data_IF_343642793959
#
_entry.id   IF_343642793959
#
_cell.length_a   1.000
_cell.length_b   1.000
_cell.length_c   1.000
_cell.angle_alpha   90.00
_cell.angle_beta   90.00
_cell.angle_gamma   90.00
#
_symmetry.space_group_name_H-M   'P 1'
#
loop_
_entity.id
_entity.type
_entity.pdbx_description
1 polymer ?
#
# COMPACT_ATOMS: atom_id res chain seq x y z
N UNK A 1 38.60 -19.32 31.72
CA UNK A 1 38.91 -18.00 30.48
C UNK A 1 37.56 -18.42 29.49
N UNK A 2 36.65 -17.51 29.34
CA UNK A 2 36.58 -16.08 29.33
C UNK A 2 36.27 -15.51 27.96
N UNK A 3 34.82 -15.63 27.64
CA UNK A 3 34.65 -15.39 26.49
C UNK A 3 33.10 -15.07 26.72
N UNK A 4 33.25 -13.97 27.39
CA UNK A 4 31.40 -13.74 27.66
C UNK A 4 31.11 -13.44 26.08
N UNK A 5 30.00 -13.91 25.74
CA UNK A 5 28.85 -12.79 24.57
C UNK A 5 28.70 -11.48 24.75
N UNK A 6 29.66 -10.52 24.28
CA UNK A 6 29.25 -9.16 24.53
C UNK A 6 27.41 -8.85 24.23
N UNK A 7 27.00 -8.66 24.82
CA UNK A 7 25.58 -8.18 24.46
C UNK A 7 25.14 -7.22 23.74
N UNK A 8 24.78 -7.45 22.99
CA UNK A 8 24.55 -6.27 21.98
C UNK A 8 24.03 -5.12 22.81
N UNK A 9 24.30 -4.18 21.97
CA UNK A 9 24.35 -2.71 23.30
C UNK A 9 22.48 -2.60 23.41
N UNK A 10 22.10 -1.80 24.49
CA UNK A 10 21.22 -2.16 25.15
C UNK A 10 20.31 -1.23 24.16
N UNK A 11 19.48 -1.65 23.01
CA UNK A 11 18.80 -0.48 22.28
C UNK A 11 18.44 0.77 23.14
N UNK A 12 18.80 2.32 22.71
CA UNK A 12 17.92 2.83 22.86
C UNK A 12 16.63 3.03 22.73
N UNK A 13 15.70 2.89 23.88
CA UNK A 13 14.71 2.79 24.11
C UNK A 13 13.85 3.68 25.14
N UNK A 14 12.27 3.72 24.58
CA UNK A 14 11.96 4.66 25.79
C UNK A 14 10.88 3.35 26.48
N UNK A 15 10.42 4.18 27.70
CA UNK A 15 9.97 3.52 28.88
C UNK A 15 8.94 4.34 29.46
N UNK A 16 7.88 3.67 29.98
CA UNK A 16 6.67 4.19 31.08
C UNK A 16 6.37 5.52 30.11
N UNK A 17 6.41 6.97 30.92
CA UNK A 17 6.10 7.87 31.06
C UNK A 17 6.23 8.47 29.85
N UNK A 18 7.81 8.24 29.12
CA UNK A 18 8.60 8.75 28.35
C UNK A 18 7.88 8.23 26.65
N UNK A 19 7.14 6.77 26.91
CA UNK A 19 7.25 6.35 25.79
C UNK A 19 5.60 6.90 25.26
N UNK A 20 5.04 7.04 26.94
CA UNK A 20 3.18 7.38 26.81
C UNK A 20 3.20 8.89 25.77
N UNK A 21 4.26 9.77 26.31
CA UNK A 21 4.32 10.77 25.83
C UNK A 21 4.14 11.40 24.60
N UNK A 22 5.49 10.22 23.92
CA UNK A 22 5.50 10.59 22.34
C UNK A 22 4.71 9.96 21.87
N UNK A 23 4.09 8.62 21.87
CA UNK A 23 2.68 8.42 21.65
C UNK A 23 1.53 9.14 21.77
N UNK A 24 1.31 9.62 22.65
CA UNK A 24 0.46 11.09 23.04
C UNK A 24 0.65 11.94 21.98
N UNK A 25 2.11 12.73 21.59
CA UNK A 25 2.29 13.35 21.09
C UNK A 25 2.07 13.27 19.52
N UNK A 26 2.34 12.14 18.83
CA UNK A 26 1.75 11.20 17.59
C UNK A 26 0.51 11.27 17.37
N UNK A 27 -0.25 10.85 18.47
CA UNK A 27 -1.55 11.16 18.41
C UNK A 27 -2.41 12.51 18.45
N UNK A 28 -1.63 13.14 19.14
CA UNK A 28 -2.23 14.57 19.00
C UNK A 28 -2.18 15.68 17.60
N UNK A 29 -0.26 14.88 16.97
CA UNK A 29 -0.03 15.08 15.89
C UNK A 29 -1.48 15.06 14.97
N UNK A 30 -1.85 13.74 15.02
CA UNK A 30 -2.56 12.94 13.99
C UNK A 30 -4.37 13.90 14.14
N UNK A 31 -4.48 14.25 15.45
CA UNK A 31 -5.77 14.65 15.54
C UNK A 31 -5.80 15.90 15.10
N UNK A 32 -4.50 16.68 15.01
CA UNK A 32 -4.26 18.13 15.06
C UNK A 32 -5.34 18.35 13.36
N UNK A 33 -4.84 17.19 12.87
CA UNK A 33 -5.79 16.90 10.76
C UNK A 33 -7.27 17.63 11.49
N UNK A 34 -7.80 17.35 12.17
CA UNK A 34 -9.49 18.13 12.62
C UNK A 34 -9.43 19.19 12.73
N UNK A 35 -8.58 19.96 12.68
CA UNK A 35 -8.31 21.53 12.37
C UNK A 35 -8.12 22.33 11.01
N UNK A 36 -7.78 21.53 9.78
CA UNK A 36 -8.13 21.34 8.61
C UNK A 36 -9.27 21.46 8.03
N UNK A 37 -9.56 23.18 7.24
CA UNK A 37 -10.87 23.32 6.54
C UNK A 37 -11.19 21.65 5.67
N UNK A 38 -10.46 21.29 4.98
CA UNK A 38 -10.96 20.35 4.03
C UNK A 38 -11.99 19.22 5.30
N UNK A 39 -11.12 18.84 6.33
CA UNK A 39 -12.06 18.01 7.46
C UNK A 39 -13.32 18.58 7.89
N UNK A 40 -13.63 20.04 8.24
CA UNK A 40 -14.81 20.47 8.36
C UNK A 40 -16.07 20.40 7.34
N UNK A 41 -15.04 20.75 5.91
CA UNK A 41 -15.60 20.62 4.87
C UNK A 41 -16.70 19.84 4.74
N UNK A 42 -16.47 18.19 4.78
CA UNK A 42 -16.92 16.95 4.86
C UNK A 42 -17.14 16.16 6.03
N UNK A 43 -18.55 16.02 6.38
CA UNK A 43 -19.03 15.27 7.09
C UNK A 43 -18.04 13.54 7.33
N UNK A 44 -17.79 13.04 6.00
CA UNK A 44 -17.25 11.57 5.88
C UNK A 44 -16.32 11.90 6.19
N UNK A 45 -14.93 13.16 6.23
CA UNK A 45 -13.65 13.43 6.74
C UNK A 45 -13.51 13.50 8.24
N UNK A 46 -14.57 14.13 8.79
CA UNK A 46 -15.01 14.86 10.39
C UNK A 46 -15.22 13.59 10.86
N UNK A 47 -15.78 12.35 9.97
CA UNK A 47 -16.33 11.04 10.81
C UNK A 47 -14.61 10.37 11.00
N UNK A 48 -14.09 10.27 9.97
CA UNK A 48 -13.00 9.68 9.83
C UNK A 48 -11.66 9.57 10.58
N UNK A 49 -11.78 10.89 10.62
CA UNK A 49 -10.69 11.35 11.26
C UNK A 49 -11.18 11.29 12.81
N UNK A 50 -11.96 12.24 12.90
CA UNK A 50 -12.53 12.23 14.76
C UNK A 50 -12.81 11.03 15.20
N UNK A 51 -13.33 9.88 14.62
CA UNK A 51 -13.94 8.54 14.95
C UNK A 51 -12.64 7.85 15.24
N UNK A 52 -11.64 7.99 14.38
CA UNK A 52 -10.25 7.16 14.44
C UNK A 52 -9.22 7.89 15.48
N UNK A 53 -9.63 8.63 15.60
CA UNK A 53 -9.07 9.60 17.29
C UNK A 53 -9.19 8.82 18.34
N UNK A 54 -10.83 9.17 18.36
CA UNK A 54 -11.55 8.74 19.31
C UNK A 54 -11.27 7.05 19.65
N UNK A 55 -10.97 6.29 18.46
CA UNK A 55 -10.86 4.59 19.02
C UNK A 55 -9.22 4.88 19.48
N UNK A 56 -8.30 5.56 18.73
CA UNK A 56 -7.12 5.26 19.31
C UNK A 56 -7.01 5.99 20.46
N UNK A 57 -7.31 7.06 20.77
CA UNK A 57 -7.55 7.15 22.62
C UNK A 57 -7.62 6.20 23.47
N UNK A 58 -8.85 5.95 23.04
CA UNK A 58 -9.91 4.66 24.04
C UNK A 58 -8.81 3.73 23.98
N UNK A 59 -8.16 2.89 22.87
CA UNK A 59 -7.41 1.79 22.82
C UNK A 59 -6.14 2.15 23.42
N UNK A 60 -5.82 3.42 23.68
CA UNK A 60 -4.36 3.81 24.34
C UNK A 60 -4.63 4.28 25.58
N UNK A 61 -5.54 4.66 25.81
CA UNK A 61 -6.05 4.57 27.72
C UNK A 61 -5.92 2.98 28.32
N UNK A 62 -6.85 2.26 27.31
CA UNK A 62 -7.07 0.89 27.58
C UNK A 62 -5.75 -0.05 27.60
N UNK A 63 -4.60 0.48 26.64
CA UNK A 63 -3.28 0.34 27.02
C UNK A 63 -2.82 0.57 28.22
N UNK A 64 -2.16 1.49 28.60
CA UNK A 64 -1.79 2.53 30.02
C UNK A 64 -2.69 1.73 30.85
N UNK A 65 -4.19 1.73 31.17
CA UNK A 65 -4.60 1.04 32.32
C UNK A 65 -4.24 -0.49 32.90
N UNK A 66 -4.00 -1.20 31.43
CA UNK A 66 -3.53 -2.59 31.91
C UNK A 66 -2.49 -2.81 32.37
N UNK A 67 -1.70 -1.50 32.67
CA UNK A 67 -0.43 -2.05 33.42
C UNK A 67 0.94 -2.50 31.95
N UNK A 68 0.27 -2.06 30.67
CA UNK A 68 1.47 -2.70 29.48
C UNK A 68 2.32 -2.36 30.22
N UNK A 69 3.78 -3.39 29.32
CA UNK A 69 5.08 -3.09 29.37
C UNK A 69 5.17 -2.14 28.08
N UNK A 70 4.59 -0.48 28.49
CA UNK A 70 4.73 0.69 27.63
C UNK A 70 6.41 1.10 27.34
N UNK A 71 6.70 0.00 26.14
CA UNK A 71 7.81 0.00 25.71
C UNK A 71 8.29 0.21 24.39
N UNK A 72 9.23 1.23 23.57
CA UNK A 72 9.68 1.25 22.09
C UNK A 72 10.91 1.18 21.94
N UNK A 73 11.58 0.30 20.88
CA UNK A 73 12.56 0.70 20.68
C UNK A 73 12.57 0.98 19.11
N UNK A 74 14.14 1.78 19.14
CA UNK A 74 13.83 2.05 17.69
C UNK A 74 14.40 1.30 16.40
N UNK A 75 13.65 1.18 15.28
CA UNK A 75 14.11 0.75 14.30
C UNK A 75 14.39 1.09 13.32
N UNK A 76 15.55 1.49 12.50
CA UNK A 76 15.27 2.02 11.22
C UNK A 76 15.60 0.87 10.16
N UNK A 77 15.32 0.16 9.72
CA UNK A 77 15.50 -1.14 8.83
C UNK A 77 15.84 -0.15 6.76
N UNK A 78 16.99 -0.66 6.36
CA UNK A 78 17.26 0.00 5.37
C UNK A 78 16.08 -0.44 4.01
N UNK A 79 15.57 -1.44 3.71
CA UNK A 79 14.57 -1.58 3.27
C UNK A 79 13.11 0.02 3.36
N UNK A 80 12.76 0.10 4.23
CA UNK A 80 11.35 0.85 5.25
C UNK A 80 11.88 2.46 4.19
N UNK A 81 13.73 2.59 4.50
CA UNK A 81 14.07 4.06 3.79
C UNK A 81 14.05 3.89 2.73
N UNK A 82 14.58 3.27 1.91
CA UNK A 82 14.40 2.75 0.09
C UNK A 82 13.08 2.79 -0.30
N UNK A 83 12.31 1.97 0.28
CA UNK A 83 10.93 2.86 -0.34
C UNK A 83 10.34 3.94 0.11
N UNK A 84 10.38 4.21 0.96
CA UNK A 84 9.67 5.52 1.40
C UNK A 84 10.53 6.50 0.49
N UNK A 85 11.68 6.64 0.32
CA UNK A 85 12.90 6.98 -0.41
C UNK A 85 11.81 7.22 -2.39
N UNK A 86 11.67 5.77 -2.47
CA UNK A 86 11.58 5.30 -3.79
C UNK A 86 10.06 6.46 -4.30
N UNK A 87 8.89 5.59 -2.90
CA UNK A 87 7.96 6.23 -3.50
C UNK A 87 7.80 7.67 -3.78
N UNK A 88 8.07 8.44 -2.36
CA UNK A 88 8.24 9.88 -2.27
C UNK A 88 8.97 10.30 -3.90
N UNK A 89 9.98 9.45 -4.56
CA UNK A 89 10.30 10.19 -5.60
C UNK A 89 9.29 9.96 -6.51
N UNK A 90 8.32 9.24 -6.57
CA UNK A 90 6.97 8.93 -7.65
C UNK A 90 5.91 10.20 -6.90
N UNK A 91 5.69 10.44 -5.57
CA UNK A 91 4.96 11.12 -5.12
C UNK A 91 5.13 12.74 -5.79
N UNK A 92 6.18 13.08 -5.71
CA UNK A 92 7.02 14.44 -5.93
C UNK A 92 6.78 14.75 -7.90
N UNK A 93 7.30 13.58 -8.06
CA UNK A 93 7.29 13.70 -9.65
C UNK A 93 5.79 13.67 -10.01
N UNK A 94 4.90 12.72 -9.67
CA UNK A 94 3.52 13.38 -10.05
C UNK A 94 2.65 14.06 -9.68
N UNK A 95 2.72 14.90 -8.26
CA UNK A 95 2.48 15.66 -7.82
C UNK A 95 2.78 17.11 -8.14
N UNK A 96 3.93 17.48 -9.30
CA UNK A 96 4.00 18.67 -10.14
C UNK A 96 2.98 18.69 -11.08
N UNK A 97 2.62 17.63 -11.84
CA UNK A 97 1.42 17.50 -12.60
C UNK A 97 0.06 17.20 -12.34
N UNK A 98 -0.04 16.45 -11.20
CA UNK A 98 -1.22 16.61 -10.51
C UNK A 98 -1.55 17.28 -9.23
N UNK A 99 -2.23 18.92 -9.48
CA UNK A 99 -2.45 19.27 -8.18
C UNK A 99 -3.14 18.21 -6.74
N UNK A 100 -3.99 17.48 -7.08
CA UNK A 100 -4.37 16.88 -6.21
C UNK A 100 -3.76 16.08 -5.55
N UNK A 101 -2.35 15.42 -5.70
CA UNK A 101 -1.80 14.82 -4.67
C UNK A 101 -1.03 16.00 -3.82
N UNK A 102 -0.65 17.46 -4.07
CA UNK A 102 -0.37 17.96 -3.43
C UNK A 102 -1.29 18.31 -2.36
N UNK A 103 -3.36 18.72 -2.52
CA UNK A 103 -4.17 18.43 -1.95
C UNK A 103 -4.17 17.10 -0.73
N UNK A 104 -3.86 16.36 -0.99
CA UNK A 104 -3.68 14.91 -0.52
C UNK A 104 -2.50 14.44 0.86
N UNK A 105 -1.34 15.65 0.51
CA UNK A 105 -0.19 15.41 1.49
C UNK A 105 -1.10 15.23 2.86
N UNK A 106 -1.23 16.06 3.30
CA UNK A 106 -1.82 16.63 4.99
C UNK A 106 -2.99 15.30 5.44
N UNK A 107 -3.62 14.66 4.69
CA UNK A 107 -4.30 13.59 4.67
C UNK A 107 -3.09 12.13 4.42
N UNK A 108 -2.05 12.07 3.70
CA UNK A 108 -1.14 11.01 3.18
C UNK A 108 -0.80 10.60 5.11
N UNK A 109 -0.09 12.37 5.63
CA UNK A 109 0.68 12.57 6.79
C UNK A 109 -0.39 11.84 7.82
N UNK A 110 -1.71 12.20 7.61
CA UNK A 110 -2.30 11.74 8.75
C UNK A 110 -2.43 9.73 8.91
N UNK A 111 -2.50 9.32 7.77
CA UNK A 111 -2.71 7.78 7.62
C UNK A 111 -1.15 7.38 7.63
N UNK A 112 -0.11 8.16 8.21
CA UNK A 112 1.55 7.46 8.24
C UNK A 112 1.14 7.92 9.60
N UNK A 113 0.96 8.48 10.34
CA UNK A 113 0.82 9.17 11.82
C UNK A 113 -0.63 7.51 12.42
N UNK A 114 -1.48 8.16 12.12
CA UNK A 114 -2.88 7.06 12.41
C UNK A 114 -2.47 5.16 12.21
N UNK A 115 -1.56 4.92 11.22
CA UNK A 115 -0.94 3.56 11.67
C UNK A 115 -0.35 3.61 12.19
N UNK A 116 0.49 4.29 12.63
CA UNK A 116 1.83 4.52 13.37
C UNK A 116 1.25 3.94 15.05
N UNK A 117 0.48 5.23 15.09
CA UNK A 117 -0.31 4.89 16.65
C UNK A 117 -1.26 4.11 16.64
N UNK A 118 -1.68 3.18 15.99
CA UNK A 118 -2.42 1.84 15.95
C UNK A 118 -1.38 0.45 16.04
N UNK A 119 0.05 0.63 15.40
CA UNK A 119 0.48 -0.68 15.63
C UNK A 119 1.69 -0.51 17.10
N UNK A 120 1.75 0.64 17.64
CA UNK A 120 1.99 0.80 19.30
C UNK A 120 1.56 0.52 20.01
N UNK A 121 0.18 1.17 19.99
CA UNK A 121 -1.06 0.87 21.17
C UNK A 121 -1.43 -0.63 20.58
N UNK A 122 -1.84 -1.33 19.80
CA UNK A 122 -1.49 -2.73 19.44
C UNK A 122 -0.79 -3.71 20.12
N UNK A 123 0.58 -3.43 20.19
CA UNK A 123 1.63 -4.04 20.44
C UNK A 123 1.39 -4.01 22.12
N UNK A 124 1.44 -2.61 22.44
CA UNK A 124 1.22 -2.43 24.12
C UNK A 124 0.02 -3.39 24.52
N UNK A 125 -1.01 -3.54 24.33
CA UNK A 125 -2.25 -4.32 24.66
C UNK A 125 -2.11 -5.55 24.72
N UNK A 126 -1.37 -6.17 23.77
CA UNK A 126 -0.56 -7.79 23.50
C UNK A 126 0.67 -7.52 25.00
N UNK A 127 0.80 -6.74 25.47
CA UNK A 127 2.29 -6.40 26.47
C UNK A 127 3.17 -6.90 26.09
N UNK A 128 3.89 -6.27 24.80
CA UNK A 128 5.05 -6.11 23.86
C UNK A 128 5.32 -4.94 23.82
N UNK A 129 6.75 -4.78 23.83
CA UNK A 129 7.39 -3.21 23.57
C UNK A 129 7.14 -3.49 21.95
N UNK A 130 6.92 -2.33 21.52
CA UNK A 130 6.81 -2.20 20.06
C UNK A 130 7.93 -1.33 19.42
N UNK A 131 8.60 -2.01 17.93
CA UNK A 131 9.42 -1.84 17.63
C UNK A 131 9.14 -0.41 16.76
N UNK A 132 9.43 0.97 16.95
CA UNK A 132 9.16 1.74 16.25
C UNK A 132 9.88 2.00 15.06
N UNK A 133 9.82 2.30 13.86
CA UNK A 133 10.52 2.78 12.85
C UNK A 133 9.58 3.17 12.15
N UNK A 134 10.00 3.13 10.36
CA UNK A 134 9.26 3.79 9.05
C UNK A 134 8.44 2.75 8.79
N UNK A 135 8.00 1.51 8.96
CA UNK A 135 7.41 0.56 8.90
C UNK A 135 5.68 0.81 8.86
N UNK A 136 5.07 2.03 8.36
CA UNK A 136 3.95 2.38 8.18
C UNK A 136 3.91 3.18 6.93
N UNK A 137 5.01 4.12 6.50
CA UNK A 137 5.41 4.78 5.20
C UNK A 137 4.90 4.13 4.05
N UNK A 138 6.08 3.12 3.94
CA UNK A 138 5.54 2.05 2.69
C UNK A 138 4.24 1.48 2.49
N UNK A 139 3.62 1.18 3.57
CA UNK A 139 2.15 0.73 3.70
C UNK A 139 1.82 1.94 3.11
N UNK A 140 1.56 2.87 3.94
CA UNK A 140 0.20 3.79 3.19
C UNK A 140 0.83 4.38 1.63
N UNK A 141 2.37 4.77 1.67
CA UNK A 141 2.30 5.35 0.62
C UNK A 141 1.81 4.25 -0.57
N UNK A 142 2.50 2.77 -0.38
CA UNK A 142 2.13 2.14 -1.43
C UNK A 142 0.67 1.78 -1.87
N UNK A 143 -0.28 2.00 -0.59
CA UNK A 143 -1.52 2.08 -1.03
C UNK A 143 -2.09 2.93 -1.76
N UNK A 144 -1.80 3.88 -1.35
CA UNK A 144 -2.64 5.67 -1.30
C UNK A 144 -1.84 6.26 -2.61
N UNK A 145 -1.10 5.01 -3.99
CA UNK A 145 -0.24 5.03 -4.83
C UNK A 145 -1.55 4.61 -6.17
N UNK A 146 -2.39 3.49 -5.07
CA UNK A 146 -3.35 2.89 -6.64
C UNK A 146 -4.86 3.41 -5.70
N UNK A 147 -5.44 3.13 -4.75
CA UNK A 147 -6.50 4.08 -4.43
C UNK A 147 -6.38 5.09 -2.82
N UNK A 148 -7.61 5.88 -3.76
CA UNK A 148 -8.21 7.15 -2.64
C UNK A 148 -9.62 6.69 -2.12
N UNK A 149 -9.91 6.58 -1.00
CA UNK A 149 -11.33 7.06 -1.20
C UNK A 149 -11.58 8.12 -0.73
N UNK A 150 -12.95 8.55 -1.39
CA UNK A 150 -13.20 9.85 -1.82
C UNK A 150 -13.80 10.81 -0.23
N UNK A 151 -13.53 11.70 0.29
CA UNK A 151 -13.88 12.41 1.31
C UNK A 151 -14.47 11.80 2.16
N UNK A 152 -16.61 11.84 1.51
CA UNK A 152 -17.57 11.62 2.26
C UNK A 152 -17.11 9.87 2.97
N UNK A 153 -16.36 8.95 2.24
CA UNK A 153 -16.26 7.73 2.99
C UNK A 153 -15.07 7.28 3.53
N UNK A 154 -14.23 8.44 3.37
CA UNK A 154 -12.66 8.64 3.72
C UNK A 154 -12.35 7.59 5.09
N UNK A 155 -13.01 7.59 6.19
CA UNK A 155 -13.18 6.05 6.96
C UNK A 155 -12.52 4.91 6.38
N UNK A 156 -12.87 4.32 5.69
CA UNK A 156 -12.71 3.25 4.91
C UNK A 156 -11.37 3.27 4.31
N UNK A 157 -10.29 4.44 4.49
CA UNK A 157 -9.08 4.45 4.20
C UNK A 157 -8.16 4.27 5.38
N UNK A 158 -8.66 4.47 6.41
CA UNK A 158 -8.02 3.97 7.91
C UNK A 158 -8.18 2.48 7.95
N UNK A 159 -9.16 1.85 7.99
CA UNK A 159 -9.85 0.67 7.65
C UNK A 159 -8.53 -0.05 7.09
N UNK A 160 -8.82 0.37 5.34
CA UNK A 160 -7.94 -0.66 5.17
C UNK A 160 -6.68 -0.80 5.09
N UNK A 161 -6.47 0.84 5.71
CA UNK A 161 -4.71 0.33 6.34
C UNK A 161 -4.40 -0.57 7.63
N UNK A 162 -5.73 -0.19 8.28
CA UNK A 162 -5.90 -1.35 9.55
C UNK A 162 -5.33 -2.79 9.31
N UNK A 163 -6.28 -2.87 8.26
CA UNK A 163 -6.60 -4.07 7.28
C UNK A 163 -5.39 -4.67 6.87
N UNK A 164 -4.45 -3.94 6.30
CA UNK A 164 -3.06 -4.58 5.90
C UNK A 164 -2.00 -4.65 6.78
N UNK A 165 -2.15 -3.84 8.39
CA UNK A 165 -1.59 -3.93 9.15
C UNK A 165 -2.11 -5.50 9.82
N UNK A 166 -3.30 -5.78 10.35
CA UNK A 166 -3.65 -7.21 10.85
C UNK A 166 -3.05 -7.80 10.02
N UNK A 167 -3.30 -8.28 8.55
CA UNK A 167 -3.23 -9.17 8.06
C UNK A 167 -1.39 -8.91 7.71
N UNK A 168 -0.29 -8.52 7.86
CA UNK A 168 0.86 -8.34 8.04
C UNK A 168 1.23 -8.89 9.44
N UNK A 169 0.49 -8.43 10.38
CA UNK A 169 0.94 -8.87 12.17
C UNK A 169 0.15 -10.34 11.87
N UNK A 170 -0.75 -10.98 11.51
CA UNK A 170 -1.16 -12.09 12.30
C UNK A 170 -1.00 -13.23 10.62
N UNK A 171 -1.40 -12.83 9.69
CA UNK A 171 -1.11 -13.48 8.32
C UNK A 171 0.15 -13.94 8.20
N UNK A 172 0.91 -15.23 9.20
CA UNK A 172 2.63 -15.33 9.05
C UNK A 172 2.28 -16.58 8.60
N UNK A 173 3.76 -17.35 7.62
CA UNK A 173 3.84 -18.41 7.61
C UNK A 173 5.27 -18.61 8.10
N UNK A 174 5.59 -19.93 8.57
CA UNK A 174 7.24 -20.18 9.11
C UNK A 174 8.13 -20.43 7.22
N UNK A 175 8.88 -19.60 6.98
CA UNK A 175 9.87 -20.18 5.94
C UNK A 175 10.98 -20.23 6.16
N UNK A 176 11.99 -21.38 6.22
CA UNK A 176 13.51 -21.18 6.54
C UNK A 176 13.60 -21.49 7.93
N UNK A 177 12.63 -21.19 8.98
CA UNK A 177 12.93 -21.09 10.17
C UNK A 177 12.69 -19.38 10.68
N UNK A 178 12.24 -19.01 9.85
CA UNK A 178 11.60 -17.42 9.63
C UNK A 178 9.62 -17.36 9.83
N UNK A 179 9.27 -16.39 10.82
CA UNK A 179 7.95 -16.34 10.60
C UNK A 179 7.73 -14.95 9.92
N UNK A 180 7.55 -15.41 8.69
CA UNK A 180 7.22 -14.36 7.71
C UNK A 180 6.15 -13.96 6.91
N UNK A 181 5.39 -12.53 6.57
CA UNK A 181 4.14 -12.14 5.99
C UNK A 181 4.12 -13.30 4.77
N UNK A 182 2.63 -13.82 4.74
CA UNK A 182 2.39 -14.46 3.97
C UNK A 182 2.29 -13.59 2.35
N UNK A 183 1.38 -12.63 2.80
CA UNK A 183 0.49 -11.24 1.66
C UNK A 183 1.48 -10.00 1.78
N UNK A 184 1.63 -9.37 0.73
CA UNK A 184 2.07 -7.98 0.79
C UNK A 184 0.83 -7.19 1.41
N UNK A 185 1.29 -6.58 2.78
CA UNK A 185 0.26 -5.95 3.11
C UNK A 185 -0.46 -4.75 2.39
N UNK A 186 0.55 -4.11 1.46
CA UNK A 186 -0.48 -3.18 0.76
C UNK A 186 -1.23 -3.79 -0.29
N UNK A 187 -0.42 -5.06 -0.78
CA UNK A 187 -1.41 -5.72 -2.37
C UNK A 187 -2.80 -6.02 -1.81
N UNK A 188 -2.32 -6.87 -0.72
CA UNK A 188 -4.24 -7.67 0.01
C UNK A 188 -4.87 -6.70 0.14
N UNK A 189 -4.13 -5.89 1.17
CA UNK A 189 -5.44 -4.52 1.08
C UNK A 189 -6.16 -3.71 -0.26
N UNK A 190 -5.32 -3.81 -0.70
CA UNK A 190 -6.11 -3.28 -2.21
C UNK A 190 -6.78 -3.65 -2.95
N UNK A 191 -6.77 -5.51 -2.94
CA UNK A 191 -7.20 -6.39 -3.49
C UNK A 191 -8.65 -6.51 -3.50
N UNK A 192 -8.36 -6.67 -1.61
CA UNK A 192 -9.89 -6.63 -0.90
C UNK A 192 -11.01 -5.43 -1.24
N UNK A 193 -9.80 -4.21 -1.44
CA UNK A 193 -11.27 -2.88 -1.20
C UNK A 193 -11.42 -3.09 -2.66
N UNK A 194 -10.81 -3.24 -3.74
CA UNK A 194 -11.07 -3.31 -4.85
C UNK A 194 -12.69 -4.51 -5.39
N UNK A 195 -12.52 -5.90 -4.78
CA UNK A 195 -13.49 -6.98 -4.45
C UNK A 195 -14.76 -6.24 -4.17
N UNK A 196 -14.86 -5.81 -3.25
CA UNK A 196 -15.36 -5.06 -2.27
C UNK A 196 -16.06 -3.99 -3.26
N UNK A 197 -15.65 -2.78 -3.34
CA UNK A 197 -16.10 -2.15 -4.36
C UNK A 197 -16.33 -2.50 -5.56
N UNK A 198 -16.04 -3.84 -6.33
CA UNK A 198 -16.84 -3.98 -7.84
C UNK A 198 -17.77 -4.79 -7.13
N UNK A 199 -17.76 -5.72 -6.39
CA UNK A 199 -18.91 -6.24 -5.60
C UNK A 199 -20.39 -5.50 -5.48
N UNK A 200 -20.13 -4.67 -4.99
CA UNK A 200 -21.14 -3.48 -4.20
C UNK A 200 -21.11 -2.57 -5.14
N UNK A 201 -20.75 -2.67 -7.00
CA UNK A 201 -21.20 -1.26 -7.13
C UNK A 201 -20.53 -0.08 -6.92
N UNK A 202 -20.09 0.16 -5.98
CA UNK A 202 -19.43 1.33 -5.30
C UNK A 202 -17.85 1.97 -6.10
N UNK A 203 -17.75 2.11 -6.78
CA UNK A 203 -16.39 2.03 -7.19
C UNK A 203 -16.08 3.22 -7.84
N UNK A 204 -17.05 4.11 -7.45
CA UNK A 204 -16.95 5.60 -7.73
C UNK A 204 -16.96 6.26 -6.10
N UNK A 205 -17.25 5.65 -5.32
CA UNK A 205 -16.28 5.98 -3.81
C UNK A 205 -15.01 6.21 -3.65
N UNK A 206 -14.04 6.24 -4.55
CA UNK A 206 -12.42 6.00 -4.75
C UNK A 206 -12.21 7.02 -6.03
N UNK A 207 -10.60 7.36 -5.71
CA UNK A 207 -10.46 8.42 -7.02
C UNK A 207 -9.30 7.21 -7.96
N UNK A 208 -9.57 5.93 -7.78
CA UNK A 208 -8.67 5.11 -8.35
C UNK A 208 -8.71 4.67 -9.93
N UNK A 209 -9.93 5.67 -10.54
CA UNK A 209 -9.79 6.01 -11.65
C UNK A 209 -8.86 6.64 -12.27
N UNK A 210 -9.31 8.16 -11.60
CA UNK A 210 -8.63 9.39 -11.64
C UNK A 210 -6.38 9.27 -11.57
N UNK A 211 -6.61 8.10 -10.32
CA UNK A 211 -5.39 7.78 -9.80
C UNK A 211 -4.51 6.93 -11.68
N UNK A 212 -5.26 6.26 -11.65
CA UNK A 212 -4.81 5.67 -12.83
C UNK A 212 -4.49 5.67 -14.14
N UNK A 213 -4.93 7.27 -13.98
CA UNK A 213 -4.58 7.87 -15.50
C UNK A 213 -3.73 8.87 -15.30
N UNK A 214 -3.74 9.49 -14.00
CA UNK A 214 -2.99 11.24 -13.97
C UNK A 214 -1.61 10.39 -13.40
N UNK A 215 -1.37 9.25 -12.91
CA UNK A 215 -0.09 8.85 -13.20
C UNK A 215 0.47 8.88 -14.39
N UNK A 216 0.48 9.21 -15.57
CA UNK A 216 0.57 8.97 -16.40
C UNK A 216 0.75 10.39 -17.08
N UNK A 217 0.28 11.75 -16.13
CA UNK A 217 0.21 12.67 -16.50
C UNK A 217 2.57 13.40 -16.38
N UNK A 218 2.69 14.10 -17.00
CA UNK A 218 4.17 14.69 -17.33
C UNK A 218 4.68 13.97 -18.43
N UNK A 219 5.70 14.03 -19.00
CA UNK A 219 6.37 13.73 -20.34
C UNK A 219 7.43 12.52 -19.53
N UNK A 220 7.99 12.41 -18.88
CA UNK A 220 8.86 11.05 -18.13
C UNK A 220 8.34 10.77 -17.15
N UNK A 221 6.64 10.05 -17.17
CA UNK A 221 6.36 9.55 -16.14
C UNK A 221 6.62 7.90 -15.98
N UNK A 222 6.80 7.49 -17.48
CA UNK A 222 7.30 6.19 -17.36
C UNK A 222 8.55 5.46 -16.91
N UNK A 223 9.37 6.61 -17.21
CA UNK A 223 10.68 7.22 -16.73
C UNK A 223 11.28 7.22 -15.72
N UNK A 224 10.12 8.00 -14.61
CA UNK A 224 10.04 8.19 -13.40
C UNK A 224 9.75 7.00 -12.68
N UNK A 225 8.96 5.91 -12.76
CA UNK A 225 8.12 5.33 -12.13
C UNK A 225 9.20 4.04 -12.31
N UNK A 226 10.00 4.17 -13.64
CA UNK A 226 11.07 2.70 -14.05
C UNK A 226 12.08 2.93 -13.23
N UNK A 227 12.88 4.28 -12.93
CA UNK A 227 14.14 4.68 -11.86
C UNK A 227 13.71 4.49 -10.58
N UNK A 228 12.16 4.80 -10.25
CA UNK A 228 12.28 4.18 -8.95
C UNK A 228 12.43 2.97 -8.95
N UNK A 229 11.32 2.23 -9.47
CA UNK A 229 11.81 0.84 -9.74
C UNK A 229 12.81 0.08 -9.99
N UNK A 230 14.17 0.68 -10.59
CA UNK A 230 15.60 0.06 -10.51
C UNK A 230 16.46 0.45 -9.57
N UNK A 231 15.96 1.51 -8.77
CA UNK A 231 16.54 2.00 -7.63
C UNK A 231 16.20 0.18 -6.19
N UNK A 232 14.90 0.46 -6.66
CA UNK A 232 14.46 -1.30 -5.59
C UNK A 232 14.98 -2.13 -5.91
N UNK A 233 14.83 -2.35 -7.36
CA UNK A 233 15.76 -4.17 -8.20
C UNK A 233 17.55 -3.79 -7.78
N UNK A 234 17.67 -3.30 -7.69
CA UNK A 234 19.64 -3.06 -7.02
C UNK A 234 19.73 -3.30 -6.11
N UNK A 235 18.69 -2.89 -4.59
CA UNK A 235 18.69 -3.34 -3.40
C UNK A 235 18.01 -4.85 -3.06
N UNK A 236 17.17 -5.37 -4.38
CA UNK A 236 16.17 -6.51 -3.89
C UNK A 236 16.20 -7.16 -4.98
N UNK A 237 16.36 -8.59 -5.29
CA UNK A 237 16.58 -9.26 -6.77
C UNK A 237 15.08 -9.27 -6.95
N UNK A 238 14.87 -8.19 -7.86
CA UNK A 238 12.95 -8.72 -7.89
C UNK A 238 12.65 -8.47 -9.41
N UNK A 239 13.81 -8.02 -10.47
CA UNK A 239 14.18 -7.44 -11.75
C UNK A 239 13.55 -8.71 -12.84
N UNK A 240 13.63 -9.78 -12.49
CA UNK A 240 12.76 -11.33 -12.93
C UNK A 240 11.41 -11.02 -13.25
N UNK A 241 10.57 -10.60 -12.07
CA UNK A 241 9.90 -10.33 -11.73
C UNK A 241 8.89 -9.70 -12.99
N UNK A 242 9.49 -8.13 -12.82
CA UNK A 242 9.39 -6.80 -13.76
C UNK A 242 9.28 -7.33 -14.88
N UNK A 243 10.80 -7.85 -15.03
CA UNK A 243 10.89 -8.62 -16.54
C UNK A 243 10.03 -9.60 -16.90
N UNK A 244 9.71 -10.45 -16.40
CA UNK A 244 8.63 -11.42 -16.96
C UNK A 244 7.28 -10.66 -17.35
N UNK A 245 6.85 -10.04 -16.36
CA UNK A 245 5.67 -9.29 -16.20
C UNK A 245 5.58 -8.28 -18.08
N UNK A 246 6.45 -7.99 -17.92
CA UNK A 246 6.55 -6.78 -19.31
C UNK A 246 6.45 -7.74 -20.52
N UNK A 247 7.77 -8.61 -20.35
CA UNK A 247 7.65 -9.29 -21.89
C UNK A 247 5.93 -10.19 -22.18
N UNK A 248 5.30 -10.24 -21.03
CA UNK A 248 4.54 -11.03 -21.30
C UNK A 248 3.30 -10.19 -21.25
N UNK A 249 3.17 -8.98 -20.91
CA UNK A 249 2.49 -7.93 -21.59
C UNK A 249 2.35 -7.57 -23.03
N UNK A 250 3.61 -7.37 -23.22
CA UNK A 250 3.95 -7.26 -24.64
C UNK A 250 3.99 -7.97 -25.66
N UNK A 251 4.04 -9.51 -25.25
CA UNK A 251 4.17 -10.54 -26.62
C UNK A 251 2.29 -10.23 -26.24
N UNK A 252 1.18 -10.70 -25.01
CA UNK A 252 0.14 -10.92 -25.23
C UNK A 252 -0.42 -9.49 -25.98
N UNK A 253 -0.02 -8.92 -25.72
CA UNK A 253 -0.35 -7.51 -26.72
C UNK A 253 -0.04 -7.52 -28.24
N UNK A 254 1.09 -7.72 -28.65
CA UNK A 254 1.75 -8.18 -29.72
C UNK A 254 0.44 -9.25 -30.59
N UNK A 255 -0.06 -10.42 -29.89
CA UNK A 255 -0.85 -11.43 -30.38
C UNK A 255 -2.02 -11.04 -30.55
N UNK A 256 -2.27 -10.29 -29.86
CA UNK A 256 -3.84 -9.96 -29.62
C UNK A 256 -3.95 -8.66 -30.98
N UNK A 257 -2.73 -8.12 -31.00
CA UNK A 257 -2.79 -6.66 -32.22
C UNK A 257 -2.52 -7.46 -33.59
N UNK A 258 -2.29 -8.68 -33.52
CA UNK A 258 -2.05 -9.57 -34.80
C UNK A 258 -3.35 -10.25 -34.80
N UNK A 259 -3.85 -10.45 -34.10
CA UNK A 259 -5.31 -11.31 -34.24
C UNK A 259 -6.40 -10.77 -34.93
N UNK A 260 -6.68 -9.37 -33.87
CA UNK A 260 -7.63 -8.86 -34.10
C UNK A 260 -7.66 -7.03 -35.14
N UNK A 261 -5.83 -6.94 -35.12
CA UNK A 261 -5.77 -5.84 -35.85
C UNK A 261 -6.09 -4.39 -35.16
N UNK A 262 -6.33 -4.84 -33.93
CA UNK A 262 -6.31 -3.82 -32.81
C UNK A 262 -5.38 -3.74 -31.05
N UNK A 263 -5.64 -2.49 -30.82
CA UNK A 263 -4.58 -2.77 -28.78
C UNK A 263 -5.59 -3.43 -28.27
N UNK A 264 -4.61 -3.21 -27.64
CA UNK A 264 -5.79 -4.48 -26.25
C UNK A 264 -6.11 -3.25 -25.26
N UNK A 265 -4.86 -2.60 -24.86
CA UNK A 265 -5.52 -1.20 -24.03
C UNK A 265 -5.73 -0.27 -25.06
N UNK A 266 -6.40 0.70 -24.01
CA UNK A 266 -6.46 2.40 -25.36
C UNK A 266 -5.05 2.81 -25.59
N UNK A 267 -4.53 3.01 -24.49
CA UNK A 267 -3.53 3.98 -24.86
C UNK A 267 -1.76 3.55 -25.19
N UNK A 268 -1.45 2.53 -24.72
CA UNK A 268 -0.23 1.98 -24.64
C UNK A 268 -0.49 0.46 -24.25
N UNK A 269 0.49 -0.24 -24.61
CA UNK A 269 0.98 -1.58 -24.46
C UNK A 269 1.09 -1.76 -22.71
N UNK A 270 1.57 -1.50 -22.47
CA UNK A 270 1.48 -1.23 -20.33
C UNK A 270 0.84 0.17 -20.19
N UNK A 271 -0.35 -0.03 -19.51
CA UNK A 271 -0.81 0.98 -18.86
C UNK A 271 -0.20 1.14 -17.75
N UNK A 272 0.30 2.65 -17.55
CA UNK A 272 0.90 3.36 -16.45
C UNK A 272 0.85 3.21 -15.19
N UNK A 273 -0.75 2.64 -14.64
CA UNK A 273 -0.87 1.63 -13.42
C UNK A 273 -0.68 0.30 -13.39
N UNK A 274 -0.68 -0.15 -14.41
CA UNK A 274 0.00 -1.74 -14.38
C UNK A 274 1.50 -1.37 -14.30
N UNK A 275 2.07 -0.46 -15.31
CA UNK A 275 3.77 -0.47 -14.93
C UNK A 275 4.47 -0.13 -13.54
N UNK A 276 3.62 0.71 -12.88
CA UNK A 276 3.34 1.37 -11.79
C UNK A 276 3.10 -0.24 -10.63
N UNK A 277 2.47 -0.98 -10.90
CA UNK A 277 2.04 -2.09 -10.19
C UNK A 277 3.48 -3.16 -10.61
N UNK A 278 3.62 -3.48 -11.56
CA UNK A 278 4.81 -4.34 -11.85
C UNK A 278 6.42 -3.92 -10.95
N UNK A 279 6.51 -2.76 -10.89
CA UNK A 279 7.79 -2.36 -10.68
C UNK A 279 8.01 -1.95 -8.80
N UNK A 280 6.95 -1.70 -8.49
CA UNK A 280 6.90 -1.50 -6.91
C UNK A 280 6.09 -1.63 -6.04
N UNK A 281 4.64 -2.86 -6.46
CA UNK A 281 3.66 -3.20 -5.97
C UNK A 281 3.75 -4.89 -5.68
N UNK A 282 3.77 -5.56 -7.14
CA UNK A 282 4.35 -6.66 -6.85
C UNK A 282 5.31 -7.52 -6.55
N UNK A 283 6.49 -6.07 -5.65
CA UNK A 283 7.87 -6.76 -5.91
C UNK A 283 8.34 -6.65 -4.45
N UNK A 284 7.30 -7.34 -3.48
CA UNK A 284 7.44 -7.16 -1.82
C UNK A 284 9.22 -8.36 -1.60
N UNK A 285 10.11 -8.31 -1.37
CA UNK A 285 11.02 -9.13 -0.84
C UNK A 285 10.80 -9.98 -0.21
N UNK A 286 9.59 -10.07 0.67
CA UNK A 286 9.01 -11.00 1.60
C UNK A 286 8.05 -12.09 0.47
N UNK A 287 7.43 -12.05 -0.10
CA UNK A 287 6.65 -12.67 -0.63
C UNK A 287 6.77 -12.52 -2.28
N UNK A 288 8.23 -12.05 -2.63
CA UNK A 288 8.63 -12.49 -4.11
C UNK A 288 9.06 -13.87 -4.00
N UNK A 289 9.43 -15.14 -4.65
CA UNK A 289 9.82 -15.93 -5.10
C UNK A 289 11.12 -15.74 -4.53
N UNK A 290 12.42 -17.07 -3.89
CA UNK A 290 13.55 -16.75 -3.77
C UNK A 290 14.26 -16.94 -5.05
N UNK A 291 14.09 -18.33 -5.75
CA UNK A 291 14.32 -18.71 -7.15
C UNK A 291 14.38 -17.54 -8.51
N UNK A 292 15.45 -17.62 -9.14
CA UNK A 292 15.57 -16.52 -10.25
C UNK A 292 14.29 -17.67 -11.35
N UNK A 293 14.01 -18.66 -11.93
CA UNK A 293 13.10 -19.17 -11.90
C UNK A 293 11.65 -19.01 -11.31
N UNK A 294 11.62 -19.12 -10.27
CA UNK A 294 9.94 -18.50 -9.65
C UNK A 294 9.72 -17.30 -9.73
N UNK A 295 10.67 -16.45 -9.54
CA UNK A 295 10.65 -15.02 -10.01
C UNK A 295 10.17 -14.74 -11.56
N UNK A 296 10.81 -15.30 -12.25
CA UNK A 296 10.38 -15.34 -13.78
C UNK A 296 8.52 -15.45 -14.07
N UNK A 297 8.68 -16.87 -13.55
CA UNK A 297 7.41 -17.49 -13.39
C UNK A 297 6.40 -16.34 -12.94
N UNK A 298 6.27 -16.10 -11.60
CA UNK A 298 5.76 -15.30 -10.64
C UNK A 298 5.33 -14.01 -11.89
N UNK A 299 6.57 -13.30 -12.54
CA UNK A 299 6.51 -12.40 -13.21
C UNK A 299 5.28 -12.12 -14.13
N UNK A 300 5.55 -13.45 -14.93
CA UNK A 300 5.20 -14.33 -16.08
C UNK A 300 3.05 -14.25 -16.26
N UNK A 301 2.71 -15.40 -14.69
CA UNK A 301 1.58 -15.40 -14.05
C UNK A 301 0.91 -14.03 -13.87
N UNK A 302 2.10 -13.09 -13.12
CA UNK A 302 0.98 -11.07 -13.33
C UNK A 302 1.28 -10.93 -14.37
N UNK A 303 1.86 -10.49 -15.45
CA UNK A 303 1.70 -9.88 -16.52
C UNK A 303 0.21 -10.65 -17.24
N UNK A 304 0.44 -11.92 -17.32
CA UNK A 304 -1.39 -12.73 -18.04
C UNK A 304 -2.25 -12.81 -17.50
N UNK A 305 -2.14 -12.71 -15.78
CA UNK A 305 -3.43 -12.21 -14.78
C UNK A 305 -3.60 -10.75 -15.74
N UNK A 306 -3.01 -9.85 -15.08
CA UNK A 306 -3.54 -8.21 -15.80
C UNK A 306 -4.23 -8.41 -17.01
N UNK A 307 -3.35 -8.95 -18.04
CA UNK A 307 -3.90 -8.84 -19.29
C UNK A 307 -5.11 -9.32 -19.73
N UNK A 308 -5.38 -10.76 -18.99
CA UNK A 308 -6.62 -11.37 -18.82
C UNK A 308 -8.18 -10.95 -17.50
N UNK A 309 -7.77 -10.27 -17.07
CA UNK A 309 -8.58 -9.61 -16.20
C UNK A 309 -9.22 -8.19 -15.98
N UNK A 310 -8.30 -7.31 -17.45
CA UNK A 310 -8.61 -6.53 -17.94
C UNK A 310 -9.92 -6.78 -18.92
N UNK A 311 -10.09 -7.58 -19.33
CA UNK A 311 -11.26 -8.14 -20.47
C UNK A 311 -12.42 -9.04 -19.65
N UNK A 312 -11.90 -9.29 -18.54
CA UNK A 312 -12.97 -10.16 -17.52
C UNK A 312 -13.46 -8.72 -16.93
N UNK A 313 -13.06 -7.72 -16.27
CA UNK A 313 -13.53 -6.43 -16.04
C UNK A 313 -14.21 -5.57 -16.64
N UNK A 314 -13.31 -5.95 -18.31
CA UNK A 314 -14.51 -5.22 -19.17
C UNK A 314 -16.29 -5.72 -19.84
N UNK A 315 -16.02 -6.59 -19.65
CA UNK A 315 -16.84 -7.74 -19.35
C UNK A 315 -18.40 -7.36 -18.13
N UNK A 316 -17.54 -7.18 -16.96
CA UNK A 316 -18.42 -7.08 -15.82
C UNK A 316 -18.55 -4.90 -15.67
N UNK A 317 -18.03 -4.35 -16.25
CA UNK A 317 -18.78 -2.72 -16.22
C UNK A 317 -19.18 -2.64 -17.77
N UNK A 318 -19.83 -1.69 -16.52
CA UNK A 318 -21.20 -1.21 -17.54
C UNK A 318 -21.66 0.62 -18.16
N UNK A 319 -22.11 0.82 -18.95
CA UNK A 319 -22.24 2.35 -19.67
C UNK A 319 -23.26 3.26 -18.22
N UNK A 320 -23.34 4.47 -18.11
CA UNK A 320 -24.45 4.97 -17.19
C UNK A 320 -25.83 4.49 -18.21
N UNK A 321 -26.75 3.82 -17.67
CA UNK A 321 -28.37 3.95 -17.81
C UNK A 321 -29.38 5.19 -17.01
N UNK A 322 -30.23 5.29 -17.10
CA UNK A 322 -31.22 6.15 -16.57
C UNK A 322 -31.51 5.77 -15.06
N UNK A 323 -31.22 4.35 -14.82
CA UNK A 323 -31.71 3.84 -13.36
C UNK A 323 -30.21 3.90 -12.47
N UNK A 324 -28.87 3.44 -13.20
CA UNK A 324 -27.50 3.11 -12.61
C UNK A 324 -26.41 4.22 -13.37
N UNK A 325 -25.85 4.10 -12.48
CA UNK A 325 -24.50 4.89 -12.63
C UNK A 325 -23.26 4.29 -13.42
N UNK A 326 -22.83 4.75 -14.08
CA UNK A 326 -21.52 3.59 -15.15
C UNK A 326 -20.65 3.19 -14.00
N UNK A 327 -20.21 1.90 -13.84
CA UNK A 327 -19.45 1.12 -13.47
C UNK A 327 -18.18 0.72 -14.66
N UNK A 328 -17.41 1.75 -14.06
CA UNK A 328 -15.91 1.09 -14.60
C UNK A 328 -15.10 0.82 -13.67
N UNK A 329 -14.31 -0.86 -13.82
CA UNK A 329 -13.80 -1.27 -12.98
C UNK A 329 -12.57 -2.13 -13.82
N UNK A 330 -12.20 -1.59 -15.10
CA UNK A 330 -10.98 -2.00 -15.72
C UNK A 330 -9.40 -1.71 -15.07
N UNK A 331 -9.72 -0.53 -14.30
CA UNK A 331 -8.74 0.22 -13.44
C UNK A 331 -8.14 -0.46 -12.03
N UNK A 332 -9.25 -1.59 -11.74
CA UNK A 332 -9.03 -2.86 -10.81
C UNK A 332 -7.25 -3.69 -11.48
N UNK A 333 -7.41 -4.23 -12.76
CA UNK A 333 -6.60 -5.51 -13.28
C UNK A 333 -5.28 -5.68 -12.59
N UNK A 334 -4.67 -4.92 -12.18
CA UNK A 334 -3.26 -4.56 -11.29
C UNK A 334 -2.97 -5.06 -9.82
N UNK A 335 -4.41 -5.11 -9.21
CA UNK A 335 -4.38 -5.21 -8.20
C UNK A 335 -5.23 -7.01 -7.34
N UNK A 336 -6.35 -7.41 -8.23
CA UNK A 336 -6.81 -8.69 -7.94
C UNK A 336 -5.90 -9.95 -7.83
N UNK A 337 -5.14 -10.16 -8.73
CA UNK A 337 -4.34 -10.86 -8.75
C UNK A 337 -2.80 -11.02 -7.74
N UNK A 338 -3.24 -10.31 -7.14
CA UNK A 338 -1.59 -10.24 -6.06
C UNK A 338 -1.72 -11.11 -5.34
N UNK A 339 -2.89 -11.30 -4.38
CA UNK A 339 -2.78 -12.24 -3.16
C UNK A 339 -2.51 -13.80 -3.55
N UNK A 340 -3.22 -13.93 -4.78
CA UNK A 340 -2.98 -15.87 -5.66
C UNK A 340 -1.53 -15.34 -5.89
N UNK A 341 -0.45 -14.14 -6.70
CA UNK A 341 0.60 -14.52 -6.78
C UNK A 341 1.27 -14.87 -5.32
N UNK A 342 1.26 -14.03 -3.94
CA UNK A 342 1.78 -14.30 -2.98
C UNK A 342 1.52 -15.74 -2.55
N UNK A 343 0.51 -16.63 -2.56
CA UNK A 343 0.20 -17.79 -2.55
C UNK A 343 1.66 -18.67 -3.22
N UNK A 344 1.53 -18.28 -4.38
CA UNK A 344 2.16 -19.50 -5.00
C UNK A 344 4.06 -19.21 -5.14
N UNK A 345 4.29 -18.00 -3.84
CA UNK A 345 5.41 -17.30 -4.46
C UNK A 345 6.24 -18.24 -3.15
#
# INVERSE_FOLDING_TARGET
MGAGEAGAPASEGLQGRAALALVGGLWLAFAALLALPRVHESAGLLVGVGGSAAVLLVLGLLAAGRGARLGLVFSFKRAHVAQACVHSGVYLYWGMYWPAVGAQVPLLIGQVLFLTVLEVIASWLLGRRHRLGLGAVPIVFSTNLFLWFRDDVFALQFAMLAFAWLTKEYVKWDRGGQRLHVFNPSGIALAVAAYLLIATGHTDWTRAWEISQSLGFGPLAYENIFLMGLIVMTIVPVVLLTLGAALTMLALGALWTAWTGTFHFIDTGIPIAVFLGMNLLATDPVTTPHHRLGRLFAGVLYGAAVFFLYDALKLLGHGATADEPALVVTYFDKLLFLPVLNLLA
#
